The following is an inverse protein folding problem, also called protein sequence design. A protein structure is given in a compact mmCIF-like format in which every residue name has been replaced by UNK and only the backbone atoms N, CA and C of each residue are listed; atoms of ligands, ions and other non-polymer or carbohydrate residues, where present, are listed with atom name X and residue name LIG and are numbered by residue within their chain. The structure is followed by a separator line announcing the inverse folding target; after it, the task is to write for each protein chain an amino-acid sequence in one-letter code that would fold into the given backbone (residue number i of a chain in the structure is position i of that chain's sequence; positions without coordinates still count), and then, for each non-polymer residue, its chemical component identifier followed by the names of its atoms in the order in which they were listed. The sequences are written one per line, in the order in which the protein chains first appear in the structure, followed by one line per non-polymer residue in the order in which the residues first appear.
data_IF_797320927503
#
_entry.id   IF_797320927503
#
_cell.length_a   1.000
_cell.length_b   1.000
_cell.length_c   1.000
_cell.angle_alpha   90.00
_cell.angle_beta   90.00
_cell.angle_gamma   90.00
#
_symmetry.space_group_name_H-M   'P 1'
#
loop_
_entity.id
_entity.type
_entity.pdbx_description
1 polymer ?
#
# COMPACT_ATOMS: atom_id res chain seq x y z
N UNK A 1 -1.13 -2.08 -14.57
CA UNK A 1 -0.66 -3.28 -13.91
C UNK A 1 -0.22 -4.49 -14.54
N UNK A 2 0.97 -5.13 -14.76
CA UNK A 2 0.85 -5.86 -15.77
C UNK A 2 0.52 -7.62 -15.12
N UNK A 3 0.75 -7.38 -14.36
CA UNK A 3 0.33 -8.55 -13.34
C UNK A 3 -1.14 -9.02 -13.05
N UNK A 4 -2.13 -7.94 -13.49
CA UNK A 4 -3.27 -7.89 -13.37
C UNK A 4 -4.57 -7.14 -14.48
N UNK A 5 -3.79 -6.58 -15.22
CA UNK A 5 -4.37 -5.81 -16.05
C UNK A 5 -5.13 -4.30 -16.14
N UNK A 6 -5.09 -3.96 -14.32
CA UNK A 6 -5.56 -3.29 -13.84
C UNK A 6 -5.25 -1.97 -14.45
N UNK A 7 -5.35 -0.74 -14.62
CA UNK A 7 -5.29 0.53 -15.23
C UNK A 7 -5.09 1.26 -13.92
N UNK A 8 -4.30 2.46 -14.16
CA UNK A 8 -4.43 3.51 -13.04
C UNK A 8 -4.09 4.86 -14.11
N UNK A 9 -4.54 6.07 -13.53
CA UNK A 9 -4.39 7.43 -14.22
C UNK A 9 -3.12 8.15 -13.41
N UNK A 10 -2.61 7.82 -12.56
CA UNK A 10 -1.58 8.36 -11.50
C UNK A 10 -0.30 7.13 -11.78
N UNK A 11 1.01 7.26 -11.82
CA UNK A 11 1.98 6.09 -11.47
C UNK A 11 1.89 5.93 -9.86
N UNK A 12 1.77 6.64 -9.43
CA UNK A 12 2.02 6.82 -7.34
C UNK A 12 0.70 5.29 -7.08
N UNK A 13 -0.42 5.10 -7.74
CA UNK A 13 -1.09 4.66 -7.86
C UNK A 13 -0.89 2.85 -7.97
N UNK A 14 -0.32 3.18 -9.34
CA UNK A 14 0.18 2.07 -9.98
C UNK A 14 1.13 1.21 -9.04
N UNK A 15 2.11 2.19 -8.67
CA UNK A 15 3.46 1.58 -7.58
C UNK A 15 2.79 0.82 -6.48
N UNK A 16 1.98 1.94 -5.65
CA UNK A 16 1.26 1.68 -4.54
C UNK A 16 0.34 0.03 -4.91
N UNK A 17 -0.19 -0.27 -5.85
CA UNK A 17 -1.04 -1.17 -6.04
C UNK A 17 -0.07 -2.62 -6.39
N UNK A 18 0.68 -1.92 -6.89
CA UNK A 18 2.09 -3.29 -7.34
C UNK A 18 2.79 -3.92 -6.08
N UNK A 19 2.15 -3.42 -4.47
CA UNK A 19 2.96 -3.76 -3.53
C UNK A 19 1.61 -4.76 -2.98
N UNK A 20 0.47 -4.88 -4.03
CA UNK A 20 -0.54 -6.01 -3.47
C UNK A 20 0.17 -7.64 -4.09
N UNK A 21 0.39 -7.20 -5.08
CA UNK A 21 1.50 -8.71 -5.85
C UNK A 21 2.69 -8.87 -4.91
N UNK A 22 3.69 -8.12 -4.24
CA UNK A 22 4.63 -7.95 -3.76
C UNK A 22 4.53 -8.73 -2.14
N UNK A 23 3.06 -8.38 -1.69
CA UNK A 23 3.02 -8.42 -0.56
C UNK A 23 3.84 -7.38 0.56
N UNK A 24 4.00 -6.08 -0.40
CA UNK A 24 5.38 -5.44 0.09
C UNK A 24 4.17 -4.66 1.19
N UNK A 25 4.22 -4.26 2.66
CA UNK A 25 3.42 -3.58 3.89
C UNK A 25 4.92 -2.63 4.40
N UNK A 26 5.12 -1.73 3.76
CA UNK A 26 6.65 -0.81 4.82
C UNK A 26 6.07 -0.30 5.61
N UNK A 27 4.60 0.14 5.46
CA UNK A 27 4.33 0.82 7.01
C UNK A 27 3.73 0.23 7.89
N UNK A 28 4.76 0.25 9.16
CA UNK A 28 4.47 -0.66 10.23
C UNK A 28 3.83 0.02 11.21
N UNK A 29 2.97 -0.31 11.96
CA UNK A 29 2.49 0.60 13.30
C UNK A 29 3.33 -0.19 13.91
N UNK A 30 4.25 0.74 14.96
CA UNK A 30 4.64 1.06 15.98
C UNK A 30 4.07 -0.13 17.26
N UNK A 31 2.92 0.44 17.75
CA UNK A 31 2.11 0.14 18.50
C UNK A 31 1.30 -1.33 18.94
N UNK A 32 1.01 -1.83 17.39
CA UNK A 32 0.13 -2.85 17.41
C UNK A 32 0.61 -3.99 16.72
N UNK A 33 2.05 -3.28 15.70
CA UNK A 33 2.96 -3.89 14.90
C UNK A 33 2.11 -4.62 13.50
N UNK A 34 0.77 -3.65 13.66
CA UNK A 34 0.19 -3.83 11.98
C UNK A 34 0.99 -3.27 10.67
N UNK A 35 0.97 -4.17 9.73
CA UNK A 35 1.49 -3.22 8.43
C UNK A 35 0.53 -2.60 7.41
N UNK A 36 0.65 -1.70 6.79
CA UNK A 36 -0.01 -1.26 5.60
C UNK A 36 1.13 -1.31 4.48
N UNK A 37 0.14 -1.31 3.46
CA UNK A 37 0.86 -0.84 1.53
C UNK A 37 1.08 0.73 1.59
N UNK A 38 0.26 2.00 2.60
CA UNK A 38 0.04 3.48 2.46
C UNK A 38 0.11 4.01 3.31
N UNK A 39 1.49 4.49 3.59
CA UNK A 39 1.15 6.02 4.83
C UNK A 39 0.20 6.37 5.20
N UNK A 40 -0.83 6.90 4.44
CA UNK A 40 -2.51 7.71 4.53
C UNK A 40 -3.14 6.14 5.52
N UNK A 41 -3.17 4.95 5.40
CA UNK A 41 -3.90 4.13 5.75
C UNK A 41 -3.32 3.84 7.23
N UNK A 42 -1.92 3.70 7.16
CA UNK A 42 -1.01 3.32 8.61
C UNK A 42 -1.65 4.98 9.46
N UNK A 43 -1.53 6.15 8.79
CA UNK A 43 -1.92 7.45 9.45
C UNK A 43 -4.05 7.12 10.11
N UNK A 44 -4.43 7.13 9.12
CA UNK A 44 -5.96 6.68 9.62
C UNK A 44 -6.12 5.72 10.58
N UNK A 45 -5.52 4.76 10.55
CA UNK A 45 -5.48 3.29 11.68
C UNK A 45 -5.12 4.17 12.98
N UNK A 46 -3.69 5.28 13.00
CA UNK A 46 -3.44 5.83 14.44
C UNK A 46 -4.15 7.36 15.25
N UNK A 47 -5.23 7.39 14.07
CA UNK A 47 -5.83 8.33 14.53
C UNK A 47 -6.93 7.85 15.18
#
# INVERSE_FOLDING_TARGET
CQDCGRRFNRGSNLTTHRRIHTGDMPYKCPDCGKSYRVSSTLLRHRK
#
